data_IF_259086214742
#
_entry.id   IF_259086214742
#
_cell.length_a   1.000
_cell.length_b   1.000
_cell.length_c   1.000
_cell.angle_alpha   90.00
_cell.angle_beta   90.00
_cell.angle_gamma   90.00
#
_symmetry.space_group_name_H-M   'P 1'
#
loop_
_entity.id
_entity.type
_entity.pdbx_description
1 polymer ?
#
# COMPACT_ATOMS: atom_id res chain seq x y z
N UNK A 1 5.76 12.75 -9.93
CA UNK A 1 5.63 10.99 -10.53
C UNK A 1 5.56 9.56 -10.01
N UNK A 2 3.99 8.82 -10.04
CA UNK A 2 4.50 7.92 -8.95
C UNK A 2 4.39 6.50 -10.23
N UNK A 3 5.73 5.76 -9.20
CA UNK A 3 6.21 4.36 -10.23
C UNK A 3 5.47 3.30 -8.91
N UNK A 4 4.60 2.34 -9.94
CA UNK A 4 4.87 0.65 -9.37
C UNK A 4 5.99 0.03 -9.66
N UNK A 5 5.84 -0.84 -8.98
CA UNK A 5 6.96 -1.74 -9.03
C UNK A 5 6.04 -3.42 -8.44
N UNK A 6 6.29 -4.66 -9.11
CA UNK A 6 5.67 -5.77 -8.79
C UNK A 6 6.70 -6.75 -8.91
N UNK A 7 7.22 -7.32 -8.17
CA UNK A 7 8.30 -8.31 -7.81
C UNK A 7 8.51 -9.28 -7.61
N UNK A 8 8.46 -10.55 -8.16
CA UNK A 8 8.20 -11.98 -8.18
C UNK A 8 10.06 -12.36 -7.87
N UNK A 9 9.99 -13.35 -6.53
CA UNK A 9 10.70 -13.85 -6.03
C UNK A 9 10.83 -15.08 -6.06
N UNK A 10 11.19 -16.22 -5.14
CA UNK A 10 11.51 -17.17 -4.52
C UNK A 10 10.26 -17.50 -3.45
N UNK A 11 10.03 -16.26 -2.81
CA UNK A 11 9.14 -16.27 -1.69
C UNK A 11 7.94 -15.72 -2.30
N UNK A 12 7.75 -15.50 -3.04
CA UNK A 12 6.31 -15.31 -4.02
C UNK A 12 6.76 -13.53 -4.38
N UNK A 13 5.42 -13.42 -4.59
CA UNK A 13 5.19 -11.59 -5.32
C UNK A 13 4.57 -10.50 -4.06
N UNK A 14 5.69 -9.73 -4.38
CA UNK A 14 5.72 -8.41 -3.41
C UNK A 14 5.20 -6.85 -4.47
N UNK A 15 4.87 -6.04 -4.09
CA UNK A 15 4.79 -4.98 -4.38
C UNK A 15 5.20 -3.64 -3.81
N UNK A 16 5.74 -2.55 -4.88
CA UNK A 16 5.76 -1.44 -3.91
C UNK A 16 5.55 -0.13 -4.90
N UNK A 17 5.39 0.81 -4.02
CA UNK A 17 4.63 2.09 -5.11
C UNK A 17 5.96 3.18 -4.39
N UNK A 18 6.02 3.94 -5.20
CA UNK A 18 7.34 5.13 -4.96
C UNK A 18 6.57 6.45 -5.83
N UNK A 19 6.39 7.50 -4.76
CA UNK A 19 6.59 8.72 -5.10
C UNK A 19 8.01 9.49 -5.97
N UNK A 20 8.31 9.73 -7.20
CA UNK A 20 9.92 10.58 -7.59
C UNK A 20 9.33 11.91 -8.00
N UNK A 21 9.79 12.74 -7.17
CA UNK A 21 10.42 14.39 -7.59
C UNK A 21 11.22 14.59 -8.23
N UNK A 22 12.17 15.34 -8.81
CA UNK A 22 12.83 16.18 -9.25
C UNK A 22 14.39 15.54 -8.35
N UNK A 23 14.10 15.89 -6.76
CA UNK A 23 14.96 15.60 -5.99
C UNK A 23 15.51 14.08 -5.11
N UNK A 24 14.02 13.37 -4.97
CA UNK A 24 13.87 11.85 -4.28
C UNK A 24 13.29 11.54 -4.96
N UNK A 25 12.94 10.15 -4.27
CA UNK A 25 12.43 8.66 -4.56
C UNK A 25 11.76 8.22 -2.79
N UNK A 26 11.00 8.69 -2.76
CA UNK A 26 9.93 8.22 -1.50
C UNK A 26 9.11 7.12 -1.74
N UNK A 27 9.81 5.86 -0.74
CA UNK A 27 8.90 4.76 -1.13
C UNK A 27 7.65 5.08 -0.06
N UNK A 28 6.39 5.07 -0.48
CA UNK A 28 5.01 5.47 -0.19
C UNK A 28 4.47 4.55 0.55
N UNK A 29 4.46 3.32 0.07
CA UNK A 29 3.93 2.12 -0.07
C UNK A 29 4.43 0.91 0.10
N UNK A 30 4.49 -0.64 0.84
CA UNK A 30 4.82 -1.57 0.18
C UNK A 30 3.67 -2.40 0.56
N UNK A 31 4.12 -4.16 -0.25
CA UNK A 31 2.86 -5.09 -0.10
C UNK A 31 3.53 -5.63 1.88
N UNK A 32 3.10 -6.63 2.65
CA UNK A 32 3.49 -7.35 3.61
C UNK A 32 4.18 -8.59 3.01
N UNK A 33 4.13 -9.14 3.96
CA UNK A 33 5.10 -10.46 3.16
C UNK A 33 4.32 -11.21 2.01
N UNK A 34 5.44 -11.70 1.30
CA UNK A 34 5.22 -11.68 -0.34
C UNK A 34 3.56 -12.84 -0.24
N UNK A 35 2.96 -12.76 -1.82
CA UNK A 35 1.79 -13.69 -1.97
C UNK A 35 2.21 -14.92 -2.46
N UNK A 36 1.79 -15.59 -2.65
CA UNK A 36 1.20 -17.10 -3.44
C UNK A 36 1.71 -16.23 -4.82
N UNK A 37 0.98 -15.60 -5.38
CA UNK A 37 0.98 -15.14 -6.79
C UNK A 37 0.22 -13.65 -7.09
N UNK A 38 0.64 -13.28 -8.68
CA UNK A 38 0.47 -12.24 -9.01
C UNK A 38 -1.20 -11.47 -8.65
N UNK A 39 -2.07 -12.22 -8.54
CA UNK A 39 -3.63 -11.85 -8.76
C UNK A 39 -3.55 -11.36 -7.35
N UNK A 40 -3.18 -12.27 -5.99
CA UNK A 40 -3.61 -11.78 -4.74
C UNK A 40 -2.52 -10.52 -4.18
N UNK A 41 -1.64 -10.26 -5.12
CA UNK A 41 -0.13 -9.10 -5.07
C UNK A 41 -1.12 -7.61 -5.56
N UNK A 42 -2.02 -7.87 -6.85
CA UNK A 42 -2.66 -6.89 -6.69
C UNK A 42 -4.11 -6.90 -6.23
N UNK A 43 -4.77 -7.35 -5.70
CA UNK A 43 -6.06 -7.79 -4.85
C UNK A 43 -5.27 -6.41 -3.35
N UNK A 44 -3.94 -6.81 -2.53
CA UNK A 44 -4.07 -6.10 -1.60
C UNK A 44 -3.53 -4.79 -2.08
N UNK A 45 -3.52 -4.52 -3.00
CA UNK A 45 -3.28 -3.26 -4.09
C UNK A 45 -4.42 -2.49 -4.01
N UNK A 46 -5.15 -3.30 -4.22
CA UNK A 46 -7.02 -3.06 -4.45
C UNK A 46 -7.16 -2.34 -3.10
N UNK A 47 -7.26 -3.36 -1.94
CA UNK A 47 -6.99 -3.24 -1.02
C UNK A 47 -6.97 -1.69 -0.42
N UNK A 48 -5.59 -1.52 -0.73
CA UNK A 48 -5.18 -0.16 -0.69
C UNK A 48 -5.94 1.12 -0.97
N UNK A 49 -6.25 0.45 -1.94
CA UNK A 49 -6.92 1.76 -3.16
C UNK A 49 -8.19 2.11 -2.50
N UNK A 50 -9.14 1.25 -2.20
CA UNK A 50 -10.97 1.07 -2.19
C UNK A 50 -11.09 0.25 -0.09
N UNK A 51 -10.24 -0.35 0.17
CA UNK A 51 -10.34 -0.86 1.46
C UNK A 51 -10.92 0.06 2.55
N UNK A 52 -10.72 -0.14 4.01
CA UNK A 52 -10.60 0.20 5.04
C UNK A 52 -9.83 1.42 5.13
N UNK A 53 -9.83 2.57 6.24
CA UNK A 53 -9.14 3.37 6.58
C UNK A 53 -7.70 2.19 7.46
N UNK A 54 -6.75 2.70 7.90
CA UNK A 54 -5.57 1.45 8.50
C UNK A 54 -4.94 1.76 10.00
N UNK A 55 -4.28 0.88 10.42
CA UNK A 55 -4.62 1.45 11.75
C UNK A 55 -3.10 2.22 11.90
N UNK A 56 -3.07 2.92 12.99
CA UNK A 56 -2.03 3.93 12.96
C UNK A 56 -1.03 3.61 13.77
N UNK A 57 0.23 3.37 13.85
CA UNK A 57 0.85 2.46 15.02
C UNK A 57 2.31 3.47 14.94
N UNK A 58 2.64 4.10 16.30
CA UNK A 58 3.89 4.44 16.68
C UNK A 58 5.00 3.58 17.40
N UNK A 59 6.34 3.73 16.87
CA UNK A 59 7.29 3.15 17.80
C UNK A 59 7.89 3.63 18.71
N UNK A 60 8.62 2.97 19.39
CA UNK A 60 9.39 3.27 20.46
C UNK A 60 10.66 4.69 20.43
N UNK A 61 10.63 4.86 19.27
CA UNK A 61 11.90 5.56 18.73
C UNK A 61 10.96 6.97 18.03
N UNK A 62 9.48 6.95 18.38
CA UNK A 62 9.14 8.37 18.20
C UNK A 62 8.51 8.44 16.52
N UNK A 63 8.42 7.58 15.61
CA UNK A 63 8.13 7.62 14.24
C UNK A 63 6.44 6.84 14.42
N UNK A 64 6.07 6.90 13.25
CA UNK A 64 4.91 6.49 12.98
C UNK A 64 5.09 6.00 11.54
N UNK A 65 3.79 4.81 11.44
CA UNK A 65 3.91 4.05 10.45
C UNK A 65 2.47 3.70 10.37
N UNK A 66 1.79 3.34 9.04
CA UNK A 66 0.05 3.12 8.72
C UNK A 66 0.61 1.95 8.20
N UNK A 67 -0.55 0.84 8.94
CA UNK A 67 -0.83 -0.24 8.66
C UNK A 67 -2.36 -0.85 7.88
N UNK A 68 -2.18 -1.25 6.76
CA UNK A 68 -3.17 -1.55 6.19
C UNK A 68 -3.81 -3.38 6.59
N UNK A 69 -5.02 -3.78 7.33
CA UNK A 69 -5.09 -5.16 7.19
C UNK A 69 -5.93 -5.66 5.61
N UNK A 70 -5.95 -6.84 5.48
CA UNK A 70 -6.19 -7.94 4.89
C UNK A 70 -7.66 -8.19 6.09
N UNK A 71 -8.56 -8.82 5.36
CA UNK A 71 -10.58 -9.61 5.97
C UNK A 71 -9.44 -10.29 7.08
N UNK A 72 -8.65 -11.26 6.74
CA UNK A 72 -8.34 -12.15 7.18
C UNK A 72 -7.37 -11.57 8.27
N UNK A 73 -6.95 -10.70 8.60
CA UNK A 73 -5.82 -10.06 9.58
C UNK A 73 -4.84 -9.90 9.03
N UNK A 74 -3.91 -10.47 8.23
CA UNK A 74 -2.40 -10.30 7.80
C UNK A 74 -2.40 -8.83 7.33
N UNK A 75 -1.19 -8.61 6.92
CA UNK A 75 -1.09 -7.27 6.29
C UNK A 75 -0.89 -7.40 5.08
N UNK A 76 -1.69 -6.49 4.29
CA UNK A 76 -1.55 -6.17 2.90
C UNK A 76 -1.21 -5.09 2.51
N UNK A 77 -0.99 -3.71 3.00
CA UNK A 77 0.06 -3.06 3.42
C UNK A 77 0.55 -2.07 3.50
N UNK A 78 1.71 -1.22 3.92
CA UNK A 78 2.31 -0.54 4.85
C UNK A 78 2.92 0.40 4.29
N UNK A 79 3.16 1.31 5.20
CA UNK A 79 4.70 2.76 4.98
C UNK A 79 5.92 2.41 5.91
N UNK A 80 6.61 2.89 5.59
CA UNK A 80 8.44 2.78 6.19
C UNK A 80 7.89 3.52 7.18
N UNK A 81 8.23 3.18 8.36
CA UNK A 81 8.09 4.33 10.06
C UNK A 81 9.32 4.87 10.12
N UNK A 82 8.81 6.50 9.28
CA UNK A 82 9.09 7.71 8.93
C UNK A 82 8.65 9.25 9.50
N UNK A 83 7.23 8.93 9.62
CA UNK A 83 5.89 9.98 10.10
C UNK A 83 6.54 10.33 11.49
N UNK A 84 6.84 11.53 12.01
CA UNK A 84 7.32 12.37 13.29
C UNK A 84 5.93 12.01 14.35
N UNK A 85 4.48 12.44 13.77
CA UNK A 85 3.58 12.14 14.26
C UNK A 85 2.24 11.49 13.14
N UNK A 86 1.62 11.30 14.01
CA UNK A 86 0.28 10.34 13.56
C UNK A 86 -0.55 11.51 12.19
N UNK A 87 -0.90 12.41 12.17
CA UNK A 87 -1.63 13.14 11.43
C UNK A 87 -0.64 13.25 9.93
N UNK A 88 0.70 13.17 9.98
CA UNK A 88 1.48 13.11 8.80
C UNK A 88 1.24 11.28 8.52
N UNK A 89 1.64 10.94 9.45
CA UNK A 89 1.30 9.40 8.64
C UNK A 89 -0.62 9.07 8.04
N UNK A 90 -1.24 9.62 8.32
CA UNK A 90 -2.84 9.66 8.15
C UNK A 90 -2.54 10.03 6.46
N UNK A 91 -2.23 11.43 6.58
CA UNK A 91 -2.23 12.03 5.20
C UNK A 91 -1.13 10.97 3.95
N UNK A 92 -0.03 10.71 4.64
CA UNK A 92 0.93 9.75 3.63
C UNK A 92 -0.05 8.37 3.74
N UNK A 93 -0.62 8.04 4.15
CA UNK A 93 -1.79 7.00 3.55
C UNK A 93 -2.84 7.49 2.72
N UNK A 94 -3.29 8.61 2.74
CA UNK A 94 -4.01 9.19 1.83
C UNK A 94 -3.57 9.26 0.24
N UNK A 95 -2.41 9.88 0.19
CA UNK A 95 -1.11 9.95 -1.01
C UNK A 95 -0.91 8.64 -1.13
N UNK A 96 -0.66 7.73 -0.84
CA UNK A 96 -0.62 5.74 -0.84
C UNK A 96 -1.84 5.56 -1.47
N UNK A 97 -3.14 5.48 -0.83
CA UNK A 97 -4.51 5.52 -1.67
C UNK A 97 -4.68 5.93 -2.84
N UNK A 98 -4.15 7.48 -3.06
CA UNK A 98 -4.52 8.23 -4.57
C UNK A 98 -3.54 7.52 -5.56
N UNK A 99 -2.16 6.84 -5.01
CA UNK A 99 -1.45 6.58 -5.60
C UNK A 99 -1.58 5.06 -6.37
N UNK A 100 -2.87 4.27 -5.28
CA UNK A 100 -2.99 2.80 -5.65
C UNK A 100 -3.94 3.02 -6.69
N UNK A 101 -5.28 3.82 -6.60
CA UNK A 101 -6.29 4.27 -7.41
C UNK A 101 -5.62 4.30 -9.04
N UNK A 102 -4.43 5.57 -9.09
CA UNK A 102 -4.24 5.21 -10.43
C UNK A 102 -3.75 4.26 -11.05
N UNK A 103 -2.63 3.51 -10.08
CA UNK A 103 -2.12 2.27 -10.25
C UNK A 103 -3.13 1.27 -11.26
N UNK A 104 -4.17 0.66 -10.28
CA UNK A 104 -5.02 -0.11 -10.47
C UNK A 104 -5.92 0.57 -11.93
N UNK A 105 -6.07 1.84 -12.09
CA UNK A 105 -6.55 2.00 -13.63
C UNK A 105 -5.76 1.63 -14.49
N UNK A 106 -4.35 2.47 -14.69
CA UNK A 106 -3.11 1.99 -15.54
C UNK A 106 -3.41 0.36 -15.86
N UNK A 107 -3.48 -0.86 -15.00
CA UNK A 107 -2.75 -1.92 -15.66
C UNK A 107 -4.74 -2.69 -15.37
N UNK A 108 -5.69 -2.37 -15.77
CA UNK A 108 -7.08 -2.74 -16.40
C UNK A 108 -7.62 -3.51 -14.58
N UNK A 109 -7.52 -3.67 -13.83
CA UNK A 109 -7.76 -4.44 -12.47
C UNK A 109 -9.46 -3.68 -12.34
N UNK A 110 -10.19 -4.79 -12.23
CA UNK A 110 -11.26 -3.80 -12.29
C UNK A 110 -11.83 -3.93 -10.42
N UNK A 111 -12.30 -2.85 -10.35
CA UNK A 111 -12.41 -2.01 -8.93
C UNK A 111 -13.53 -3.23 -8.41
N UNK A 112 -13.54 -4.35 -7.63
CA UNK A 112 -13.91 -4.99 -7.34
C UNK A 112 -15.29 -4.54 -6.35
N UNK A 113 -16.30 -3.96 -7.38
CA UNK A 113 -17.37 -3.86 -6.80
C UNK A 113 -18.25 -5.08 -6.93
N UNK A 114 -18.05 -5.90 -5.90
CA UNK A 114 -19.00 -6.83 -5.10
C UNK A 114 -19.46 -6.60 -3.58
N UNK A 115 -20.63 -5.33 -4.18
CA UNK A 115 -21.92 -5.19 -3.12
C UNK A 115 -22.74 -4.86 -3.70
N UNK A 116 -23.39 -5.75 -3.72
CA UNK A 116 -25.03 -5.77 -4.16
C UNK A 116 -25.51 -7.02 -4.18
N UNK A 117 -26.12 -8.33 -3.63
CA UNK A 117 -27.06 -9.42 -4.06
C UNK A 117 -28.39 -8.88 -3.28
#
# INVERSE_FOLDING_TARGET
>A
MIRFSLDQTVEGWSWRLVSRTDCAADLIARSGPPTTDHTAAMEELALLGHGPPPRIVGSDDGHWRWLLSAPDGTIAAQCPAVHRNPLACREAFTDARRAAVVVLRRHGHPAACQACG
#
